data_IF_514548606684
#
_entry.id   IF_514548606684
#
_cell.length_a   1.000
_cell.length_b   1.000
_cell.length_c   1.000
_cell.angle_alpha   90.00
_cell.angle_beta   90.00
_cell.angle_gamma   90.00
#
_symmetry.space_group_name_H-M   'P 1'
#
loop_
_entity.id
_entity.type
_entity.pdbx_description
1 polymer ?
#
# COMPACT_ATOMS: atom_id res chain seq x y z
N UNK A 1 7.11 -16.67 -9.16
CA UNK A 1 8.08 -15.99 -10.31
C UNK A 1 7.66 -16.55 -11.63
N UNK A 2 8.27 -18.00 -11.33
CA UNK A 2 8.12 -18.72 -12.83
C UNK A 2 6.84 -18.36 -13.80
N UNK A 3 5.64 -18.25 -12.80
CA UNK A 3 4.78 -17.39 -13.88
C UNK A 3 4.28 -16.06 -14.58
N UNK A 4 5.50 -15.51 -14.48
CA UNK A 4 5.05 -13.75 -14.87
C UNK A 4 6.08 -13.88 -15.97
N UNK A 5 7.21 -14.59 -16.10
CA UNK A 5 7.81 -14.55 -17.12
C UNK A 5 7.13 -15.28 -18.62
N UNK A 6 6.71 -16.35 -18.15
CA UNK A 6 5.59 -17.14 -19.75
C UNK A 6 4.73 -16.03 -20.44
N UNK A 7 4.18 -14.68 -18.97
CA UNK A 7 3.06 -14.46 -19.93
C UNK A 7 3.47 -12.71 -21.06
N UNK A 8 4.66 -12.48 -20.44
CA UNK A 8 5.28 -11.46 -21.17
C UNK A 8 5.71 -11.72 -22.29
N UNK A 9 6.87 -13.37 -21.97
CA UNK A 9 7.23 -13.90 -23.52
C UNK A 9 6.66 -14.40 -24.16
N UNK A 10 5.16 -14.72 -23.98
CA UNK A 10 4.15 -14.86 -25.20
C UNK A 10 4.28 -13.70 -26.23
N UNK A 11 4.35 -12.86 -25.39
CA UNK A 11 3.85 -11.43 -26.24
C UNK A 11 5.61 -11.06 -26.73
N UNK A 12 6.56 -11.61 -26.44
CA UNK A 12 7.43 -11.72 -27.33
C UNK A 12 8.36 -10.43 -26.07
N UNK A 13 8.15 -10.13 -24.96
CA UNK A 13 9.14 -9.53 -24.19
C UNK A 13 9.88 -10.36 -23.17
N UNK A 14 11.48 -10.00 -23.92
CA UNK A 14 12.12 -10.50 -23.02
C UNK A 14 12.33 -9.52 -21.34
N UNK A 15 12.50 -10.41 -20.61
CA UNK A 15 12.31 -9.68 -19.21
C UNK A 15 14.04 -10.21 -18.43
N UNK A 16 14.50 -9.49 -18.01
CA UNK A 16 15.99 -10.16 -17.03
C UNK A 16 15.04 -9.89 -15.65
N UNK A 17 15.23 -10.97 -14.72
CA UNK A 17 15.18 -10.88 -13.45
C UNK A 17 16.46 -10.94 -12.49
N UNK A 18 16.57 -9.47 -12.11
CA UNK A 18 18.30 -9.43 -11.47
C UNK A 18 17.63 -9.47 -9.39
N UNK A 19 18.10 -10.72 -8.97
CA UNK A 19 18.28 -10.89 -7.78
C UNK A 19 19.19 -9.96 -6.80
N UNK A 20 18.98 -8.80 -6.13
CA UNK A 20 20.43 -7.72 -5.50
C UNK A 20 20.07 -7.96 -4.43
N UNK A 21 21.32 -7.60 -3.45
CA UNK A 21 21.09 -7.20 -1.88
C UNK A 21 20.26 -6.12 -1.45
N UNK A 22 20.03 -5.72 -0.04
CA UNK A 22 19.69 -4.94 -0.11
C UNK A 22 20.10 -3.23 0.06
N UNK A 23 20.89 -3.28 -0.08
CA UNK A 23 22.19 -1.95 -0.38
C UNK A 23 22.38 -2.05 -1.78
N UNK A 24 22.35 -2.63 -2.78
CA UNK A 24 22.13 -2.70 -4.20
C UNK A 24 20.85 -2.51 -4.40
N UNK A 25 19.49 -2.99 -3.70
CA UNK A 25 18.08 -2.66 -3.80
C UNK A 25 17.76 -1.56 -3.39
N UNK A 26 18.58 -0.69 -2.34
CA UNK A 26 18.37 0.64 -2.03
C UNK A 26 19.33 1.73 -2.42
N UNK A 27 20.18 1.22 -3.40
CA UNK A 27 21.07 2.09 -3.90
C UNK A 27 20.37 2.34 -5.35
N UNK A 28 20.03 1.74 -6.41
CA UNK A 28 19.20 1.67 -7.31
C UNK A 28 17.89 2.13 -7.41
N UNK A 29 17.19 2.23 -6.17
CA UNK A 29 16.00 3.01 -6.20
C UNK A 29 16.16 4.23 -5.59
N UNK A 30 17.14 4.74 -5.11
CA UNK A 30 17.31 6.06 -4.79
C UNK A 30 18.41 6.82 -6.23
N UNK A 31 18.46 6.24 -6.73
CA UNK A 31 19.30 6.49 -8.22
C UNK A 31 18.55 6.15 -9.47
N UNK A 32 17.32 5.55 -9.25
CA UNK A 32 16.40 4.94 -10.45
C UNK A 32 17.48 4.49 -11.42
N UNK A 33 17.85 3.82 -10.63
CA UNK A 33 19.16 2.74 -11.89
C UNK A 33 17.85 1.67 -11.62
N UNK A 34 16.57 1.46 -12.42
CA UNK A 34 16.39 0.05 -13.13
C UNK A 34 14.99 0.65 -13.96
N UNK A 35 14.58 -0.46 -14.96
CA UNK A 35 13.51 -0.64 -15.55
C UNK A 35 11.98 -0.54 -15.18
N UNK A 36 12.11 -1.95 -14.22
CA UNK A 36 10.68 -2.59 -12.88
C UNK A 36 11.54 -2.46 -12.16
N UNK A 37 10.79 -2.06 -10.71
CA UNK A 37 11.27 -2.32 -9.55
C UNK A 37 9.61 -2.58 -8.75
N UNK A 38 9.36 -3.79 -8.28
CA UNK A 38 8.81 -4.18 -7.33
C UNK A 38 8.40 -3.08 -6.03
N UNK A 39 7.48 -2.62 -6.03
CA UNK A 39 7.44 -1.37 -4.84
C UNK A 39 6.02 -1.59 -3.79
N UNK A 40 5.79 -1.49 -2.53
CA UNK A 40 4.64 -1.17 -2.00
C UNK A 40 4.26 -0.09 -1.82
N UNK A 41 2.77 0.16 -2.61
CA UNK A 41 2.09 1.28 -2.44
C UNK A 41 0.93 0.86 -1.00
N UNK A 42 0.95 1.61 0.07
CA UNK A 42 0.47 2.07 0.97
C UNK A 42 -1.06 2.72 0.34
N UNK A 43 -2.13 2.17 1.08
CA UNK A 43 -3.68 2.80 0.80
C UNK A 43 -3.95 3.47 2.26
N UNK A 44 -3.99 4.64 2.11
CA UNK A 44 -4.39 4.64 3.36
C UNK A 44 -6.37 4.75 2.98
N UNK A 45 -7.49 5.12 3.72
CA UNK A 45 -8.66 5.51 4.13
C UNK A 45 -9.27 7.00 3.12
N UNK A 46 -7.97 8.00 2.94
CA UNK A 46 -8.47 9.05 2.93
C UNK A 46 -7.19 9.72 1.87
N UNK A 47 -7.36 10.19 1.34
CA UNK A 47 -5.98 11.03 0.31
C UNK A 47 -5.58 12.02 1.14
N UNK A 48 -4.14 11.41 1.53
CA UNK A 48 -3.21 12.92 2.13
C UNK A 48 -2.23 13.63 2.00
N UNK A 49 -1.92 13.92 2.76
CA UNK A 49 -0.32 14.97 2.20
C UNK A 49 0.88 14.32 1.96
N UNK A 50 0.91 13.04 2.39
CA UNK A 50 1.96 12.11 1.68
C UNK A 50 1.90 11.61 0.50
N UNK A 51 0.87 12.01 -0.07
CA UNK A 51 0.74 11.77 -1.70
C UNK A 51 1.69 12.71 -2.98
N UNK A 52 1.99 13.95 -2.34
CA UNK A 52 2.97 14.66 -2.37
C UNK A 52 4.29 14.30 -3.05
N UNK A 53 5.08 13.36 -2.04
CA UNK A 53 6.42 12.55 -2.14
C UNK A 53 6.08 11.51 -3.20
N UNK A 54 5.45 10.95 -3.14
CA UNK A 54 4.74 9.81 -4.09
C UNK A 54 4.59 10.03 -5.51
N UNK A 55 4.03 11.46 -5.80
CA UNK A 55 3.46 11.44 -7.30
C UNK A 55 3.49 12.81 -7.57
N UNK A 56 4.02 13.77 -7.12
CA UNK A 56 4.03 15.38 -7.39
C UNK A 56 5.70 15.48 -7.80
N UNK A 57 5.52 16.00 -9.49
CA UNK A 57 6.67 16.14 -9.89
C UNK A 57 7.55 17.18 -9.41
N UNK A 58 7.24 18.00 -8.49
CA UNK A 58 8.52 18.69 -7.48
C UNK A 58 9.14 17.32 -6.37
N UNK A 59 8.50 16.68 -6.72
CA UNK A 59 9.14 15.16 -5.82
C UNK A 59 10.14 14.31 -6.95
N UNK A 60 10.46 14.64 -7.60
CA UNK A 60 10.94 13.98 -8.76
C UNK A 60 12.46 13.21 -8.18
N UNK A 61 12.75 14.18 -7.16
CA UNK A 61 14.10 13.18 -7.15
C UNK A 61 14.15 12.27 -5.45
N UNK A 62 13.08 12.36 -5.48
CA UNK A 62 12.54 11.34 -4.18
C UNK A 62 12.67 10.16 -4.34
N UNK A 63 13.49 9.04 -3.79
CA UNK A 63 12.79 7.80 -3.98
C UNK A 63 11.56 7.09 -4.00
N UNK A 64 10.57 8.28 -3.35
CA UNK A 64 9.19 7.61 -2.93
C UNK A 64 8.57 8.02 -4.54
N UNK A 65 8.99 8.58 -5.20
CA UNK A 65 8.31 9.07 -6.22
C UNK A 65 9.08 7.96 -7.34
N UNK A 66 9.06 6.65 -7.05
CA UNK A 66 9.28 5.38 -7.91
C UNK A 66 8.96 5.58 -9.24
N UNK A 67 8.05 5.66 -9.52
CA UNK A 67 7.25 5.91 -11.20
C UNK A 67 7.89 6.69 -11.72
N UNK A 68 8.93 7.41 -11.13
CA UNK A 68 9.33 8.90 -12.28
C UNK A 68 7.58 10.12 -12.50
N UNK A 69 6.81 10.62 -11.78
CA UNK A 69 5.81 11.02 -12.25
C UNK A 69 6.01 12.57 -12.58
N UNK A 70 5.77 12.86 -13.80
CA UNK A 70 5.54 14.11 -13.86
C UNK A 70 4.39 14.73 -14.83
N UNK A 71 3.30 15.12 -13.91
CA UNK A 71 2.19 15.27 -14.71
C UNK A 71 1.68 16.77 -14.13
N UNK A 72 1.21 17.97 -14.60
CA UNK A 72 0.31 18.90 -14.23
C UNK A 72 -1.29 18.84 -14.01
N UNK A 73 -1.23 17.76 -14.73
CA UNK A 73 -2.76 17.18 -13.95
C UNK A 73 -2.59 16.17 -12.33
N UNK A 74 -1.70 15.50 -12.44
CA UNK A 74 -1.79 14.93 -10.78
C UNK A 74 -1.09 15.87 -10.10
N UNK A 75 0.07 17.10 -10.52
CA UNK A 75 0.57 18.07 -9.36
C UNK A 75 -0.88 18.61 -8.93
N UNK A 76 -1.78 19.11 -9.79
CA UNK A 76 -3.07 20.02 -9.54
C UNK A 76 -3.96 19.16 -8.70
N UNK A 77 -4.35 17.85 -8.98
CA UNK A 77 -5.28 17.22 -7.98
C UNK A 77 -4.54 16.97 -6.40
N UNK A 78 -3.21 16.73 -6.45
CA UNK A 78 -2.49 16.70 -5.23
C UNK A 78 -2.51 18.16 -4.44
N UNK A 79 -2.24 19.10 -5.13
CA UNK A 79 -2.76 20.88 -4.67
C UNK A 79 -3.80 20.60 -4.00
N UNK A 80 -5.20 20.32 -4.69
CA UNK A 80 -6.48 20.22 -4.12
C UNK A 80 -6.75 19.44 -3.18
N UNK A 81 -5.71 18.33 -3.25
CA UNK A 81 -6.21 17.22 -1.95
C UNK A 81 -5.75 18.15 -0.40
N UNK A 82 -4.48 18.57 -0.73
CA UNK A 82 -3.78 19.40 0.33
C UNK A 82 -4.40 20.08 0.87
N UNK A 83 -5.13 21.16 0.14
CA UNK A 83 -6.25 21.82 0.37
C UNK A 83 -7.19 21.71 1.31
N UNK A 84 -7.56 20.72 0.71
CA UNK A 84 -9.02 20.34 1.18
C UNK A 84 -8.90 19.02 2.31
N UNK A 85 -7.80 19.04 3.13
CA UNK A 85 -7.45 18.21 4.05
C UNK A 85 -8.39 18.38 5.65
N UNK A 86 -8.77 17.17 5.91
CA UNK A 86 -10.23 17.46 6.90
C UNK A 86 -11.64 17.32 6.38
N UNK A 87 -11.88 17.48 4.74
CA UNK A 87 -12.63 17.76 4.48
C UNK A 87 -13.18 16.41 3.18
N UNK A 88 -14.12 15.44 3.76
CA UNK A 88 -14.83 14.65 3.58
C UNK A 88 -14.77 14.34 2.39
N UNK A 89 -16.26 15.81 2.25
CA UNK A 89 -16.96 16.09 1.21
C UNK A 89 -16.33 15.93 -0.41
N UNK A 90 -15.23 17.21 -0.48
CA UNK A 90 -14.27 17.35 -0.87
C UNK A 90 -12.82 16.85 -1.16
N UNK A 91 -12.30 15.71 -0.71
CA UNK A 91 -11.57 14.66 -0.34
C UNK A 91 -12.09 13.77 -1.52
N UNK A 92 -13.06 12.84 -1.17
CA UNK A 92 -13.75 11.88 -1.88
C UNK A 92 -13.51 11.76 -3.73
N UNK A 93 -14.32 12.93 -4.27
CA UNK A 93 -14.07 12.85 -5.68
C UNK A 93 -12.76 13.20 -5.93
N UNK A 94 -11.84 14.10 -5.21
CA UNK A 94 -10.55 14.41 -5.57
C UNK A 94 -9.46 13.16 -5.59
N UNK A 95 -9.96 11.97 -4.27
CA UNK A 95 -8.91 10.85 -4.09
C UNK A 95 -9.83 9.97 -5.80
N UNK A 96 -11.17 9.96 -6.42
CA UNK A 96 -11.44 9.19 -7.69
C UNK A 96 -10.65 9.87 -8.42
N UNK A 97 -10.63 11.33 -8.48
CA UNK A 97 -10.27 11.26 -9.96
C UNK A 97 -8.69 11.13 -10.02
N UNK A 98 -7.99 11.10 -9.07
CA UNK A 98 -6.72 11.29 -8.70
C UNK A 98 -6.29 9.47 -9.13
N UNK A 99 -6.65 8.81 -8.68
CA UNK A 99 -6.89 7.25 -8.94
C UNK A 99 -7.16 6.86 -10.55
N UNK A 100 -8.07 7.79 -10.93
CA UNK A 100 -8.62 7.45 -12.37
C UNK A 100 -7.59 8.10 -13.09
N UNK A 101 -6.90 9.28 -13.02
CA UNK A 101 -5.55 10.03 -13.40
C UNK A 101 -4.34 9.03 -13.30
N UNK A 102 -3.89 8.24 -12.00
CA UNK A 102 -2.88 7.04 -12.24
C UNK A 102 -3.07 5.98 -13.01
N UNK A 103 -4.15 5.61 -13.23
CA UNK A 103 -4.78 4.28 -13.55
C UNK A 103 -4.06 4.57 -14.74
N UNK A 104 -4.94 5.44 -15.73
CA UNK A 104 -5.16 5.70 -17.19
C UNK A 104 -3.37 5.95 -17.75
N UNK A 105 -2.37 6.48 -16.97
CA UNK A 105 -1.40 6.69 -17.08
C UNK A 105 0.01 5.42 -17.04
N UNK A 106 -0.84 4.65 -16.72
CA UNK A 106 0.15 3.03 -16.53
C UNK A 106 1.12 3.32 -15.57
N UNK A 107 1.45 3.80 -14.68
CA UNK A 107 2.40 4.16 -13.82
C UNK A 107 2.89 2.98 -12.93
N UNK A 108 2.12 2.20 -13.30
CA UNK A 108 2.13 0.72 -12.07
C UNK A 108 1.51 -0.40 -12.69
N UNK A 109 1.85 -1.27 -12.41
CA UNK A 109 1.37 -2.47 -12.50
C UNK A 109 0.56 -2.81 -11.56
N UNK A 110 -0.54 -2.74 -11.15
CA UNK A 110 -1.03 -3.40 -9.67
C UNK A 110 -0.94 -4.48 -9.66
N UNK A 111 -0.57 -5.25 -8.56
CA UNK A 111 -0.26 -6.88 -8.12
C UNK A 111 -1.56 -7.22 -7.52
N UNK A 112 -1.47 -7.78 -6.25
CA UNK A 112 -2.00 -8.14 -4.96
C UNK A 112 -2.30 -7.55 -3.97
N UNK A 113 -3.12 -7.79 -3.10
CA UNK A 113 -3.66 -7.23 -1.46
C UNK A 113 -4.23 -8.39 -0.64
N UNK A 114 -3.99 -8.28 0.38
CA UNK A 114 -4.37 -9.02 1.25
C UNK A 114 -6.02 -8.24 2.03
N UNK A 115 -7.22 -9.11 1.76
CA UNK A 115 -8.36 -8.27 2.33
C UNK A 115 -8.87 -8.03 3.20
N UNK A 116 -7.89 -9.12 4.05
CA UNK A 116 -8.83 -9.89 5.38
C UNK A 116 -7.55 -9.54 6.50
N UNK A 117 -7.35 -9.30 7.70
CA UNK A 117 -6.34 -9.42 8.56
C UNK A 117 -6.68 -11.38 8.77
N UNK A 118 -5.69 -11.43 9.54
CA UNK A 118 -5.68 -13.24 9.89
C UNK A 118 -5.01 -12.80 10.88
N UNK A 119 -5.40 -13.12 12.31
CA UNK A 119 -5.23 -13.22 13.63
C UNK A 119 -5.59 -14.73 14.11
N UNK A 120 -4.22 -15.36 14.67
CA UNK A 120 -4.67 -16.95 15.82
C UNK A 120 -4.30 -16.27 16.76
N UNK A 121 -4.97 -17.16 17.65
CA UNK A 121 -4.87 -16.37 19.33
C UNK A 121 -5.75 -18.03 20.22
N UNK A 122 -5.12 -17.86 20.88
CA UNK A 122 -5.59 -18.80 22.41
C UNK A 122 -7.42 -18.56 22.59
N UNK A 123 -8.17 -19.30 23.00
CA UNK A 123 -9.79 -18.99 23.12
C UNK A 123 -9.66 -18.96 24.52
N UNK A 124 -8.68 -17.87 24.99
CA UNK A 124 -8.95 -16.82 26.44
C UNK A 124 -8.93 -15.72 26.57
N UNK A 125 -9.43 -14.78 24.81
CA UNK A 125 -9.67 -13.95 24.76
C UNK A 125 -10.93 -13.68 24.26
N UNK A 126 -11.36 -12.32 24.43
CA UNK A 126 -12.78 -11.68 24.19
C UNK A 126 -12.30 -10.10 23.32
N UNK A 127 -13.15 -10.22 22.56
CA UNK A 127 -13.38 -8.71 21.66
C UNK A 127 -14.51 -8.54 21.86
N UNK A 128 -15.15 -6.75 21.22
CA UNK A 128 -16.49 -5.85 20.89
C UNK A 128 -16.86 -6.93 19.69
N UNK A 129 -18.43 -7.42 19.72
CA UNK A 129 -18.88 -7.84 18.60
C UNK A 129 -18.73 -6.81 17.06
N UNK A 130 -18.70 -5.42 17.42
CA UNK A 130 -18.59 -4.34 16.38
C UNK A 130 -16.84 -4.57 16.05
N UNK A 131 -16.59 -4.57 15.32
CA UNK A 131 -14.56 -4.77 14.76
C UNK A 131 -14.40 -3.29 14.30
N UNK A 132 -13.35 -2.14 14.98
CA UNK A 132 -12.83 -1.12 14.11
C UNK A 132 -13.00 -1.36 12.63
N UNK A 133 -13.60 -0.49 11.54
CA UNK A 133 -13.59 -0.22 10.34
C UNK A 133 -11.79 -0.21 10.02
N UNK A 134 -10.86 0.59 10.54
CA UNK A 134 -9.59 0.65 10.15
C UNK A 134 -8.44 0.17 10.73
N UNK A 135 -8.68 -0.39 11.92
CA UNK A 135 -7.62 -1.39 12.47
C UNK A 135 -8.31 -2.78 12.82
N UNK A 136 -6.90 -3.47 13.44
CA UNK A 136 -7.15 -5.04 13.41
C UNK A 136 -7.78 -5.01 14.83
N UNK A 137 -7.87 -3.71 15.70
CA UNK A 137 -8.84 -4.01 16.86
C UNK A 137 -8.04 -4.59 18.34
N UNK A 138 -6.75 -4.77 17.77
CA UNK A 138 -6.19 -6.30 18.99
C UNK A 138 -6.25 -5.46 20.50
N UNK A 139 -5.84 -3.82 20.42
CA UNK A 139 -5.78 -3.08 21.85
C UNK A 139 -7.37 -2.79 22.48
N UNK A 140 -8.32 -3.63 21.98
CA UNK A 140 -9.92 -3.80 22.55
C UNK A 140 -10.12 -5.43 22.97
N UNK A 141 -9.22 -5.64 23.02
CA UNK A 141 -9.10 -7.35 23.75
C UNK A 141 -8.96 -7.23 25.07
N UNK A 142 -9.85 -7.78 25.90
CA UNK A 142 -9.70 -8.02 26.92
C UNK A 142 -8.93 -9.82 27.62
N UNK A 143 -8.68 -10.35 28.60
CA UNK A 143 -8.67 -11.62 29.08
C UNK A 143 -9.89 -11.83 29.62
N UNK A 144 -10.31 -13.12 29.00
CA UNK A 144 -11.64 -13.60 29.62
C UNK A 144 -11.55 -15.06 29.94
N UNK A 145 -11.47 -15.00 32.00
CA UNK A 145 -11.59 -16.14 32.76
C UNK A 145 -12.24 -17.04 32.60
N UNK A 146 -13.30 -16.90 31.72
CA UNK A 146 -14.53 -17.92 31.74
C UNK A 146 -14.36 -18.65 30.47
N UNK A 147 -13.00 -17.98 29.45
CA UNK A 147 -12.87 -18.54 28.30
C UNK A 147 -11.68 -19.46 29.14
N UNK A 148 -10.55 -18.58 29.51
CA UNK A 148 -9.20 -19.30 29.53
C UNK A 148 -9.62 -20.90 30.51
N UNK A 149 -10.59 -21.04 31.65
CA UNK A 149 -10.78 -21.71 32.32
C UNK A 149 -10.78 -23.07 31.58
N UNK A 150 -11.51 -23.47 30.33
CA UNK A 150 -11.72 -24.12 29.05
C UNK A 150 -10.52 -24.38 28.83
N UNK A 151 -9.20 -23.64 28.66
CA UNK A 151 -7.67 -24.35 28.21
C UNK A 151 -7.43 -25.34 28.99
N UNK A 152 -6.49 -25.95 28.25
CA UNK A 152 -5.22 -26.84 28.94
C UNK A 152 -4.64 -26.25 30.24
N UNK A 153 -4.66 -26.65 31.19
CA UNK A 153 -2.90 -25.93 32.03
C UNK A 153 -1.89 -25.16 31.63
N UNK A 154 -1.21 -25.97 30.42
CA UNK A 154 -0.68 -25.58 29.48
C UNK A 154 -0.83 -24.23 28.42
N UNK A 155 -2.47 -23.83 28.94
CA UNK A 155 -2.64 -22.60 27.60
C UNK A 155 -3.39 -22.11 28.26
N UNK A 156 -3.68 -22.00 29.64
CA UNK A 156 -3.99 -21.23 30.13
C UNK A 156 -3.72 -19.69 30.33
#
# INVERSE_FOLDING_TARGET
>A
DVYKETDLQRLGIVMDIRQVDNSQYSNRKRSRDYDMMPNVWRATPWPGTDLQVSWDSEYINSSYNASGVQSPAVDRLIAQIIRWQGNKEKLLPLGRALDRVLTWNYYMLPMWYMAQDRTAYWDKFSFPQTRAVYSSGFENWWYDASKAARLPADRR
#
